data_IF_780320473373
#
_entry.id   IF_780320473373
#
_cell.length_a   1.000
_cell.length_b   1.000
_cell.length_c   1.000
_cell.angle_alpha   90.00
_cell.angle_beta   90.00
_cell.angle_gamma   90.00
#
_symmetry.space_group_name_H-M   'P 1'
#
loop_
_entity.id
_entity.type
_entity.pdbx_description
1 polymer ?
#
# COMPACT_ATOMS: atom_id res chain seq x y z
N UNK A 1 -49.43 28.35 -20.64
CA UNK A 1 -48.54 28.81 -21.83
C UNK A 1 -47.76 29.54 -22.27
N UNK A 2 -46.55 29.66 -22.04
CA UNK A 2 -45.08 29.14 -22.22
C UNK A 2 -43.78 29.30 -21.68
N UNK A 3 -43.18 28.50 -20.92
CA UNK A 3 -42.11 28.15 -21.72
C UNK A 3 -41.00 29.24 -21.39
N UNK A 4 -40.37 29.36 -20.34
CA UNK A 4 -38.38 29.64 -20.61
C UNK A 4 -37.87 28.97 -19.97
N UNK A 5 -37.12 28.01 -21.04
CA UNK A 5 -35.95 26.85 -20.98
C UNK A 5 -34.88 28.07 -21.04
N UNK A 6 -33.88 27.80 -19.80
CA UNK A 6 -32.73 28.67 -19.10
C UNK A 6 -31.92 27.36 -19.08
N UNK A 7 -30.85 27.04 -19.78
CA UNK A 7 -29.67 26.07 -19.62
C UNK A 7 -28.92 26.51 -18.33
N UNK A 8 -28.91 25.63 -17.32
CA UNK A 8 -27.81 25.80 -16.46
C UNK A 8 -26.91 24.45 -16.05
N UNK A 9 -25.58 24.45 -16.32
CA UNK A 9 -24.50 23.95 -17.15
C UNK A 9 -24.16 22.88 -15.69
N UNK A 10 -23.75 21.79 -16.42
CA UNK A 10 -23.26 20.36 -15.65
C UNK A 10 -21.89 20.48 -15.07
N UNK A 11 -22.33 20.76 -13.82
CA UNK A 11 -21.47 20.79 -12.71
C UNK A 11 -21.27 18.91 -12.83
N UNK A 12 -19.79 18.54 -13.17
CA UNK A 12 -19.25 17.71 -13.43
C UNK A 12 -18.32 17.86 -12.09
N UNK A 13 -18.94 16.83 -10.97
CA UNK A 13 -18.28 17.05 -9.95
C UNK A 13 -17.28 16.21 -9.77
N UNK A 14 -15.83 16.47 -10.66
CA UNK A 14 -14.96 16.06 -10.58
C UNK A 14 -14.62 15.28 -8.70
N UNK A 15 -14.58 14.12 -9.17
CA UNK A 15 -14.56 13.19 -7.91
C UNK A 15 -13.47 13.48 -7.53
N UNK A 16 -12.70 14.06 -5.80
CA UNK A 16 -11.47 14.06 -5.40
C UNK A 16 -11.30 12.79 -5.24
N UNK A 17 -10.59 12.22 -5.82
CA UNK A 17 -9.51 10.70 -5.78
C UNK A 17 -9.72 11.50 -3.80
N UNK A 18 -10.14 11.01 -3.09
CA UNK A 18 -10.21 10.64 -1.35
C UNK A 18 -9.33 9.61 -1.78
N UNK A 19 -8.16 9.48 -0.57
CA UNK A 19 -7.42 8.74 -0.71
C UNK A 19 -7.79 7.99 0.24
N UNK A 20 -8.38 6.53 -0.65
CA UNK A 20 -9.49 6.07 -0.23
C UNK A 20 -8.59 4.15 0.14
N UNK A 21 -8.13 4.71 1.49
CA UNK A 21 -7.70 3.85 2.40
C UNK A 21 -8.48 2.70 2.34
N UNK A 22 -8.06 1.55 1.40
CA UNK A 22 -9.19 0.19 1.31
C UNK A 22 -9.68 -0.28 2.51
N UNK A 23 -10.87 -0.06 2.97
CA UNK A 23 -11.45 -0.89 4.09
C UNK A 23 -10.93 -2.47 3.73
N UNK A 24 -10.31 -3.24 5.17
CA UNK A 24 -10.21 -4.06 5.46
C UNK A 24 -10.84 -5.12 4.82
N UNK A 25 -12.60 -5.35 4.82
CA UNK A 25 -13.34 -5.84 4.20
C UNK A 25 -13.00 -5.78 2.64
N UNK A 26 -12.33 -5.23 1.81
CA UNK A 26 -12.55 -4.98 0.70
C UNK A 26 -11.03 -5.96 0.24
N UNK A 27 -10.30 -6.17 0.89
CA UNK A 27 -9.02 -6.96 0.77
C UNK A 27 -9.25 -8.44 0.30
N UNK A 28 -9.13 -8.93 -0.24
CA UNK A 28 -9.13 -10.48 -1.03
C UNK A 28 -7.97 -11.25 0.00
N UNK A 29 -8.69 -12.39 0.20
CA UNK A 29 -7.82 -13.54 1.22
C UNK A 29 -6.22 -13.51 0.69
N UNK A 30 -5.75 -13.54 -0.39
CA UNK A 30 -4.70 -13.61 -1.29
C UNK A 30 -4.17 -12.51 -0.46
N UNK A 31 -4.83 -11.31 -0.63
CA UNK A 31 -4.03 -9.93 -0.07
C UNK A 31 -3.66 -10.00 1.62
N UNK A 32 -4.75 -10.54 2.07
CA UNK A 32 -4.11 -10.62 3.81
C UNK A 32 -3.05 -11.65 3.96
N UNK A 33 -3.18 -12.84 2.96
CA UNK A 33 -2.24 -13.81 3.21
C UNK A 33 -0.89 -13.07 2.89
N UNK A 34 -0.23 -12.16 2.14
CA UNK A 34 0.49 -11.62 1.29
C UNK A 34 0.83 -10.78 2.27
N UNK A 35 -0.03 -9.67 3.58
CA UNK A 35 0.58 -8.93 4.23
C UNK A 35 0.65 -9.64 5.49
N UNK A 36 0.66 -10.82 5.38
CA UNK A 36 0.95 -11.55 6.77
C UNK A 36 1.76 -11.69 6.74
N UNK A 37 2.65 -12.70 5.28
CA UNK A 37 3.61 -13.15 4.80
C UNK A 37 4.87 -11.79 5.06
N UNK A 38 4.29 -11.07 4.36
CA UNK A 38 5.52 -9.39 4.52
C UNK A 38 5.60 -9.24 5.94
N UNK A 39 4.22 -9.05 6.80
CA UNK A 39 4.54 -8.65 8.36
C UNK A 39 5.45 -9.85 9.28
N UNK A 40 5.42 -11.12 8.78
CA UNK A 40 6.43 -12.37 9.67
C UNK A 40 7.63 -11.66 9.07
N UNK A 41 8.44 -11.50 7.62
CA UNK A 41 9.18 -11.51 7.22
C UNK A 41 9.92 -9.94 8.19
N UNK A 42 8.95 -8.99 7.90
CA UNK A 42 9.62 -7.96 8.78
C UNK A 42 9.95 -7.89 10.31
N UNK A 43 8.89 -8.95 10.51
CA UNK A 43 9.30 -9.06 12.39
C UNK A 43 10.81 -9.74 12.30
N UNK A 44 10.79 -10.57 11.83
CA UNK A 44 12.03 -12.06 11.49
C UNK A 44 13.44 -11.40 11.38
N UNK A 45 13.44 -10.16 10.22
CA UNK A 45 14.23 -9.68 9.57
C UNK A 45 14.27 -8.39 9.75
N UNK A 46 13.83 -7.67 10.84
CA UNK A 46 14.29 -6.40 11.06
C UNK A 46 15.32 -6.10 11.71
N UNK A 47 16.02 -5.22 11.09
CA UNK A 47 17.74 -4.78 11.91
C UNK A 47 17.40 -3.56 12.51
N UNK A 48 17.95 -3.18 13.70
CA UNK A 48 17.82 -2.47 14.45
C UNK A 48 18.55 -1.06 14.70
N UNK A 49 19.63 -1.71 13.42
CA UNK A 49 21.14 -0.77 12.97
C UNK A 49 20.86 -0.29 11.54
N UNK A 50 20.21 -1.20 10.32
CA UNK A 50 20.11 -0.42 9.14
C UNK A 50 18.75 -0.16 9.22
N UNK A 51 18.37 0.57 7.99
CA UNK A 51 16.79 1.00 7.95
C UNK A 51 16.69 -0.15 6.91
N UNK A 52 16.83 -1.18 6.58
CA UNK A 52 16.54 -2.10 5.62
C UNK A 52 16.27 -3.64 6.55
N UNK A 53 15.71 -4.80 6.05
CA UNK A 53 15.70 -6.11 6.32
C UNK A 53 16.86 -6.54 6.26
N UNK A 54 17.58 -7.57 7.32
CA UNK A 54 18.89 -8.29 7.33
C UNK A 54 18.73 -9.10 7.83
N UNK A 55 19.32 -10.41 7.17
CA UNK A 55 19.56 -11.43 7.50
C UNK A 55 20.77 -11.70 8.52
N UNK A 56 20.71 -11.92 9.70
CA UNK A 56 21.73 -11.59 11.14
C UNK A 56 22.29 -12.90 11.27
N UNK A 57 23.35 -12.99 11.30
CA UNK A 57 24.48 -14.52 11.56
C UNK A 57 25.68 -13.97 12.05
N UNK A 58 26.25 -14.42 13.16
CA UNK A 58 27.35 -14.16 14.54
C UNK A 58 27.78 -12.51 13.75
N UNK A 59 26.98 -11.96 14.05
CA UNK A 59 27.02 -10.63 14.32
C UNK A 59 26.93 -9.56 13.09
N UNK A 60 26.69 -10.58 11.51
CA UNK A 60 27.19 -10.02 10.50
C UNK A 60 25.51 -10.01 10.03
N UNK A 61 25.89 -8.60 9.44
CA UNK A 61 23.97 -8.35 8.79
C UNK A 61 24.16 -8.45 7.23
N UNK A 62 23.63 -9.06 7.03
CA UNK A 62 23.08 -8.74 5.20
C UNK A 62 22.28 -8.84 4.62
N UNK A 63 22.22 -7.70 4.10
CA UNK A 63 20.62 -6.66 3.60
C UNK A 63 20.02 -7.68 2.60
N UNK A 64 18.73 -7.94 3.13
CA UNK A 64 17.75 -8.31 2.24
C UNK A 64 16.99 -7.70 1.18
N UNK A 65 18.06 -6.58 0.40
CA UNK A 65 17.53 -5.95 -1.18
C UNK A 65 18.02 -6.97 -2.17
N UNK A 66 16.85 -7.18 -2.86
CA UNK A 66 16.66 -8.13 -3.93
C UNK A 66 17.78 -7.58 -5.29
N UNK A 67 18.43 -6.68 -4.72
CA UNK A 67 19.72 -5.87 -5.82
C UNK A 67 20.69 -6.14 -5.25
N UNK A 68 20.93 -7.34 -4.31
CA UNK A 68 22.44 -7.10 -3.71
C UNK A 68 22.38 -8.85 -3.63
N UNK A 69 21.63 -9.78 -4.24
CA UNK A 69 21.54 -10.98 -4.30
C UNK A 69 22.08 -11.66 -5.37
N UNK A 70 22.94 -11.00 -6.12
CA UNK A 70 23.81 -11.06 -7.96
C UNK A 70 24.85 -11.11 -7.77
#
# INVERSE_FOLDING_TARGET
>A
SSSSDEDTPKLKTKKSKSNLVPKESKLTTDEIELANIITQIRSKYQCNIHATLCYIEDDKHLALIPARLY
#
